data_IF_938541082459
#
_entry.id   IF_938541082459
#
_cell.length_a   1.000
_cell.length_b   1.000
_cell.length_c   1.000
_cell.angle_alpha   90.00
_cell.angle_beta   90.00
_cell.angle_gamma   90.00
#
_symmetry.space_group_name_H-M   'P 1'
#
loop_
_entity.id
_entity.type
_entity.pdbx_description
1 polymer ?
#
# COMPACT_ATOMS: atom_id res chain seq x y z
N UNK A 1 -18.48 45.34 -1.84
CA UNK A 1 -19.36 44.32 -1.91
C UNK A 1 -18.49 43.63 -2.69
N UNK A 2 -17.43 42.28 -2.36
CA UNK A 2 -16.28 41.45 -3.00
C UNK A 2 -16.16 40.43 -2.40
N UNK A 3 -17.17 39.63 -2.58
CA UNK A 3 -17.09 38.30 -1.21
C UNK A 3 -17.89 37.15 -1.95
N UNK A 4 -18.13 36.58 -2.97
CA UNK A 4 -18.29 35.61 -3.76
C UNK A 4 -17.83 35.01 -4.78
N UNK A 5 -16.64 35.01 -4.70
CA UNK A 5 -15.80 34.17 -5.84
C UNK A 5 -14.77 32.74 -5.34
N UNK A 6 -14.83 32.71 -4.23
CA UNK A 6 -14.03 31.95 -3.40
C UNK A 6 -14.44 30.58 -3.52
N UNK A 7 -15.74 30.30 -3.59
CA UNK A 7 -16.19 28.31 -3.11
C UNK A 7 -16.68 27.55 -4.15
N UNK A 8 -16.24 27.83 -5.50
CA UNK A 8 -16.69 27.13 -6.63
C UNK A 8 -14.92 26.44 -7.08
N UNK A 9 -13.88 26.91 -6.55
CA UNK A 9 -12.55 26.34 -6.93
C UNK A 9 -11.96 25.15 -5.78
N UNK A 10 -12.71 25.20 -4.38
CA UNK A 10 -12.44 24.29 -3.61
C UNK A 10 -13.09 22.63 -3.64
N UNK A 11 -14.68 22.96 -4.39
CA UNK A 11 -15.44 21.48 -4.62
C UNK A 11 -14.72 20.82 -5.28
N UNK A 12 -14.24 21.44 -6.46
CA UNK A 12 -13.91 20.38 -7.51
C UNK A 12 -12.52 19.95 -7.76
N UNK A 13 -11.46 20.52 -6.39
CA UNK A 13 -10.34 20.01 -6.36
C UNK A 13 -10.30 18.26 -5.07
N UNK A 14 -11.71 18.83 -4.19
CA UNK A 14 -11.95 17.67 -3.17
C UNK A 14 -12.84 16.33 -3.97
N UNK A 15 -13.79 16.67 -4.91
CA UNK A 15 -14.35 16.00 -5.71
C UNK A 15 -13.65 14.82 -6.33
N UNK A 16 -12.43 15.56 -7.46
CA UNK A 16 -11.15 15.28 -7.67
C UNK A 16 -10.62 13.73 -7.23
N UNK A 17 -10.32 14.37 -5.94
CA UNK A 17 -9.11 14.09 -5.11
C UNK A 17 -9.99 12.67 -4.27
N UNK A 18 -11.67 12.66 -4.14
CA UNK A 18 -12.01 11.40 -4.13
C UNK A 18 -12.40 10.45 -4.98
N UNK A 19 -12.48 10.83 -6.22
CA UNK A 19 -12.71 9.45 -7.57
C UNK A 19 -10.65 8.97 -7.69
N UNK A 20 -9.71 10.07 -7.96
CA UNK A 20 -8.78 9.35 -7.67
C UNK A 20 -8.28 8.12 -6.61
N UNK A 21 -8.66 8.28 -5.44
CA UNK A 21 -8.63 7.34 -4.62
C UNK A 21 -9.08 6.27 -4.04
N UNK A 22 -10.22 5.88 -5.33
CA UNK A 22 -11.08 4.70 -5.85
C UNK A 22 -9.52 3.97 -6.41
N UNK A 23 -8.99 4.53 -7.20
CA UNK A 23 -8.24 4.02 -8.46
C UNK A 23 -7.36 2.33 -7.39
N UNK A 24 -6.84 2.15 -6.48
CA UNK A 24 -6.29 1.32 -6.26
C UNK A 24 -7.37 -0.14 -5.80
N UNK A 25 -8.57 0.04 -5.20
CA UNK A 25 -10.02 -0.48 -5.67
C UNK A 25 -10.21 -1.18 -6.61
N UNK A 26 -10.40 -0.04 -7.84
CA UNK A 26 -10.29 -0.64 -9.19
C UNK A 26 -9.24 -1.67 -9.84
N UNK A 27 -8.82 -1.14 -9.57
CA UNK A 27 -7.28 -1.95 -9.98
C UNK A 27 -6.98 -3.23 -9.44
N UNK A 28 -7.13 -3.34 -7.78
CA UNK A 28 -7.41 -5.01 -7.09
C UNK A 28 -8.73 -5.77 -8.00
N UNK A 29 -9.92 -4.71 -7.76
CA UNK A 29 -11.17 -5.71 -8.77
C UNK A 29 -11.19 -6.08 -10.04
N UNK A 30 -10.53 -4.93 -10.93
CA UNK A 30 -10.34 -5.80 -12.16
C UNK A 30 -9.31 -6.51 -12.58
N UNK A 31 -8.02 -6.36 -11.75
CA UNK A 31 -6.52 -7.27 -12.01
C UNK A 31 -6.60 -8.39 -11.29
N UNK A 32 -7.31 -7.97 -9.82
CA UNK A 32 -7.31 -9.35 -9.19
C UNK A 32 -8.21 -10.46 -8.54
N UNK A 33 -9.64 -9.84 -8.99
CA UNK A 33 -10.99 -10.52 -9.15
C UNK A 33 -11.56 -11.08 -10.17
N UNK A 34 -11.09 -9.83 -11.39
CA UNK A 34 -12.06 -10.32 -12.57
C UNK A 34 -10.86 -10.50 -13.47
N UNK A 35 -9.60 -10.11 -13.40
CA UNK A 35 -8.78 -10.71 -14.87
C UNK A 35 -7.66 -11.87 -14.04
N UNK A 36 -8.08 -12.20 -12.70
CA UNK A 36 -7.19 -12.70 -11.73
C UNK A 36 -5.82 -12.66 -12.39
N UNK A 37 -4.84 -11.72 -12.28
CA UNK A 37 -3.62 -11.32 -12.63
C UNK A 37 -2.97 -10.84 -11.27
N UNK A 38 -1.97 -11.19 -11.03
CA UNK A 38 -1.37 -10.21 -9.79
C UNK A 38 -0.61 -8.71 -10.29
N UNK A 39 0.07 -9.68 -11.24
CA UNK A 39 0.45 -8.27 -12.48
C UNK A 39 -0.06 -7.45 -13.01
N UNK A 40 -1.07 -7.92 -13.59
CA UNK A 40 -2.28 -6.72 -13.71
C UNK A 40 -2.85 -5.71 -13.04
N UNK A 41 -3.34 -6.17 -11.97
CA UNK A 41 -3.70 -5.84 -10.74
C UNK A 41 -2.32 -4.52 -10.37
N UNK A 42 -1.27 -5.04 -10.32
CA UNK A 42 0.00 -4.35 -9.74
C UNK A 42 0.44 -3.09 -10.83
N UNK A 43 0.35 -3.80 -12.05
CA UNK A 43 0.54 -2.32 -13.40
C UNK A 43 -0.72 -1.57 -13.60
N UNK A 44 -1.73 -1.65 -13.36
CA UNK A 44 -2.94 -0.90 -13.46
C UNK A 44 -2.89 0.22 -12.22
N UNK A 45 -2.66 -0.22 -11.05
CA UNK A 45 -2.58 0.16 -9.78
C UNK A 45 -1.14 1.27 -9.71
N UNK A 46 0.25 1.09 -10.79
CA UNK A 46 1.07 2.09 -10.66
C UNK A 46 0.83 2.88 -11.63
N UNK A 47 0.40 2.11 -12.82
CA UNK A 47 -0.03 3.46 -13.85
C UNK A 47 -0.73 4.50 -13.44
N UNK A 48 -1.76 4.44 -12.75
CA UNK A 48 -2.80 4.87 -12.28
C UNK A 48 -2.50 5.98 -11.14
N UNK A 49 -1.68 5.66 -10.31
CA UNK A 49 -1.08 6.43 -9.40
C UNK A 49 0.06 7.14 -10.08
N UNK A 50 1.33 6.75 -10.91
CA UNK A 50 2.15 7.55 -11.62
C UNK A 50 1.32 8.74 -12.33
N UNK A 51 0.51 8.04 -13.30
CA UNK A 51 -0.34 9.38 -14.24
C UNK A 51 -1.15 10.58 -13.15
N UNK A 52 -1.56 10.21 -12.06
CA UNK A 52 -2.10 11.09 -11.08
C UNK A 52 -1.10 12.21 -10.43
N UNK A 53 0.13 11.68 -10.00
CA UNK A 53 1.79 11.91 -9.81
C UNK A 53 1.71 12.99 -10.63
N UNK A 54 2.12 12.85 -11.84
CA UNK A 54 2.46 13.31 -13.23
C UNK A 54 1.50 14.26 -13.30
N UNK A 55 0.52 14.50 -13.37
CA UNK A 55 -1.00 15.23 -13.98
C UNK A 55 -0.72 16.39 -12.74
N UNK A 56 -0.68 15.93 -11.33
CA UNK A 56 -0.01 16.85 -10.07
C UNK A 56 1.06 17.34 -10.31
N UNK A 57 1.64 17.49 -10.80
CA UNK A 57 2.88 17.80 -11.09
C UNK A 57 3.88 17.95 -9.62
N UNK A 58 3.98 16.48 -9.44
CA UNK A 58 4.13 16.08 -7.73
C UNK A 58 6.14 16.14 -7.62
N UNK A 59 6.59 17.05 -6.26
CA UNK A 59 8.08 16.89 -5.98
C UNK A 59 8.55 15.51 -5.41
N UNK A 60 9.25 14.94 -6.68
CA UNK A 60 9.83 13.58 -6.55
C UNK A 60 10.95 13.38 -5.09
N UNK A 61 11.86 15.11 -4.93
CA UNK A 61 12.67 14.92 -4.44
C UNK A 61 12.38 15.23 -2.75
N UNK A 62 10.77 15.15 -2.46
CA UNK A 62 10.60 14.74 -1.69
C UNK A 62 10.43 13.51 -0.71
N UNK A 63 10.27 12.32 -1.70
CA UNK A 63 10.82 10.72 -1.36
C UNK A 63 12.68 10.84 -0.45
N UNK A 64 12.99 11.56 -0.79
CA UNK A 64 14.65 11.79 -0.51
C UNK A 64 14.70 12.23 0.99
N UNK A 65 13.49 13.22 1.49
CA UNK A 65 14.02 14.29 2.75
C UNK A 65 12.95 13.63 3.70
N UNK A 66 13.01 14.30 4.72
CA UNK A 66 12.67 13.92 5.94
C UNK A 66 13.02 12.78 7.02
N UNK A 67 14.20 11.98 6.70
CA UNK A 67 15.24 11.08 7.36
C UNK A 67 15.66 11.36 8.82
N UNK A 68 15.20 10.65 9.74
CA UNK A 68 15.02 10.89 11.10
C UNK A 68 15.50 9.48 11.31
N UNK A 69 16.87 9.23 12.05
CA UNK A 69 17.72 7.83 12.13
C UNK A 69 16.53 6.85 13.42
N UNK A 70 16.33 7.45 14.34
CA UNK A 70 15.46 6.67 15.01
C UNK A 70 14.10 6.24 15.20
N UNK A 71 13.51 7.27 14.30
CA UNK A 71 12.18 6.89 13.75
C UNK A 71 12.35 6.10 12.43
N UNK A 72 13.19 6.15 11.76
CA UNK A 72 13.24 5.11 10.30
C UNK A 72 13.38 4.26 10.80
N UNK A 73 14.68 3.88 11.91
CA UNK A 73 15.05 2.53 12.14
C UNK A 73 13.95 1.75 12.76
N UNK A 74 13.39 2.26 13.49
CA UNK A 74 11.97 1.64 14.48
C UNK A 74 11.12 1.66 13.64
N UNK A 75 10.56 2.23 12.64
CA UNK A 75 9.43 2.15 11.99
C UNK A 75 10.03 1.08 11.06
N UNK A 76 11.37 0.92 10.32
CA UNK A 76 11.87 0.28 9.19
C UNK A 76 12.12 -1.26 9.58
N UNK A 77 12.30 -1.59 10.77
CA UNK A 77 12.04 -2.49 12.06
C UNK A 77 11.11 -3.26 12.02
N UNK A 78 9.87 -2.33 12.42
CA UNK A 78 8.57 -2.83 12.90
C UNK A 78 8.06 -3.80 11.75
N UNK A 79 7.59 -2.56 10.44
CA UNK A 79 7.24 -3.50 9.45
C UNK A 79 8.70 -4.09 8.99
N UNK A 80 9.10 -4.25 9.04
CA UNK A 80 10.16 -5.19 8.50
C UNK A 80 10.03 -6.63 8.96
N UNK A 81 9.48 -6.56 10.28
CA UNK A 81 9.04 -7.85 10.90
C UNK A 81 7.90 -8.47 10.20
N UNK A 82 7.04 -7.97 9.68
CA UNK A 82 5.82 -8.75 9.29
C UNK A 82 6.11 -9.83 8.52
N UNK A 83 6.66 -10.57 7.69
CA UNK A 83 7.08 -11.83 7.13
C UNK A 83 7.48 -12.66 8.24
N UNK A 84 8.36 -12.32 8.81
CA UNK A 84 8.59 -13.10 10.04
C UNK A 84 7.08 -13.25 10.49
N UNK A 85 6.69 -12.14 11.06
CA UNK A 85 4.94 -12.76 11.80
C UNK A 85 3.91 -13.43 11.16
N UNK A 86 3.93 -13.19 9.71
CA UNK A 86 3.34 -14.07 8.97
C UNK A 86 3.60 -15.78 9.20
N UNK A 87 5.15 -15.74 9.31
CA UNK A 87 5.43 -17.25 9.31
C UNK A 87 5.77 -17.95 10.47
N UNK A 88 5.41 -16.86 10.87
CA UNK A 88 5.41 -17.45 12.44
C UNK A 88 3.74 -17.97 12.98
N UNK A 89 3.01 -17.08 12.32
CA UNK A 89 1.82 -17.47 12.74
C UNK A 89 0.88 -17.63 11.73
N UNK A 90 1.63 -18.78 10.72
CA UNK A 90 1.01 -19.70 9.51
C UNK A 90 -0.38 -20.18 10.13
N UNK A 91 -0.05 -20.94 10.57
CA UNK A 91 -1.46 -22.20 11.53
C UNK A 91 -2.67 -21.07 11.57
N UNK A 92 -2.51 -19.90 11.94
CA UNK A 92 -3.38 -18.88 12.11
C UNK A 92 -4.63 -18.37 11.37
N UNK A 93 -3.60 -18.26 9.89
CA UNK A 93 -4.58 -17.21 9.27
C UNK A 93 -4.39 -18.05 7.70
N UNK A 94 -3.59 -18.83 7.03
CA UNK A 94 -3.22 -20.30 6.53
C UNK A 94 -4.46 -21.25 6.62
N UNK A 95 -5.63 -21.19 5.89
CA UNK A 95 -6.43 -22.41 6.33
C UNK A 95 -5.77 -23.88 5.80
N UNK A 96 -5.47 -23.75 3.97
CA UNK A 96 -4.71 -24.86 3.71
C UNK A 96 -3.61 -24.67 2.52
N UNK A 97 -2.92 -25.33 2.92
CA UNK A 97 -1.68 -25.03 1.86
C UNK A 97 -1.52 -25.09 0.45
N UNK A 98 -2.31 -26.11 0.14
CA UNK A 98 -2.26 -26.25 -0.93
C UNK A 98 -3.02 -25.69 -1.93
N UNK A 99 -4.45 -25.12 -1.20
CA UNK A 99 -5.11 -24.05 -1.90
C UNK A 99 -4.32 -22.46 -1.89
N UNK A 100 -3.38 -22.33 -0.88
CA UNK A 100 -2.75 -20.88 -0.92
C UNK A 100 -2.00 -21.31 -2.35
N UNK A 101 -1.27 -22.34 -2.80
CA UNK A 101 -0.39 -22.52 -3.91
C UNK A 101 -0.99 -22.55 -4.93
N UNK A 102 -2.13 -22.75 -4.76
CA UNK A 102 -3.14 -23.01 -6.18
C UNK A 102 -3.69 -21.43 -6.56
N UNK A 103 -4.05 -20.93 -5.29
CA UNK A 103 -4.28 -19.05 -5.55
C UNK A 103 -3.07 -18.49 -6.28
N UNK A 104 -2.07 -18.76 -5.67
CA UNK A 104 -0.85 -17.72 -6.12
C UNK A 104 -0.84 -18.02 -7.60
N UNK A 105 -0.66 -19.80 -8.32
CA UNK A 105 -0.86 -20.16 -9.33
C UNK A 105 -1.58 -18.82 -10.52
N UNK A 106 -2.93 -19.01 -9.99
CA UNK A 106 -4.20 -18.63 -10.10
C UNK A 106 -4.27 -17.28 -10.90
N UNK A 107 -3.23 -16.41 -10.29
CA UNK A 107 -2.81 -14.92 -9.92
C UNK A 107 -1.29 -14.98 -10.92
N UNK A 108 -0.89 -15.92 -11.48
CA UNK A 108 -0.33 -15.49 -12.05
C UNK A 108 1.41 -15.93 -11.62
N UNK A 109 1.20 -15.62 -9.45
CA UNK A 109 2.78 -15.45 -9.14
C UNK A 109 3.58 -16.96 -9.19
N UNK A 110 3.63 -17.34 -9.77
CA UNK A 110 4.54 -19.00 -9.87
C UNK A 110 5.95 -18.45 -9.87
N UNK A 111 6.78 -19.71 -9.02
CA UNK A 111 8.53 -19.26 -9.43
C UNK A 111 8.93 -18.78 -9.73
N UNK A 112 8.80 -18.58 -11.18
CA UNK A 112 9.83 -18.32 -12.16
C UNK A 112 9.67 -16.67 -12.27
N UNK A 113 8.90 -16.23 -12.02
CA UNK A 113 8.54 -14.70 -11.87
C UNK A 113 8.25 -14.07 -10.92
N UNK A 114 8.04 -15.07 -9.48
CA UNK A 114 7.98 -14.62 -8.56
C UNK A 114 9.08 -13.58 -8.08
N UNK A 115 10.72 -14.09 -8.52
CA UNK A 115 11.01 -12.21 -7.68
C UNK A 115 11.53 -11.79 -8.42
N UNK A 116 10.81 -11.28 -9.99
CA UNK A 116 11.21 -10.19 -10.40
C UNK A 116 9.66 -9.48 -10.01
N UNK A 117 8.13 -9.89 -9.79
CA UNK A 117 7.33 -9.36 -9.25
C UNK A 117 7.57 -8.85 -7.72
N UNK A 118 8.48 -9.45 -6.69
CA UNK A 118 8.99 -9.28 -5.48
C UNK A 118 9.46 -7.66 -5.45
N UNK A 119 10.53 -8.07 -6.49
CA UNK A 119 11.34 -6.72 -7.03
C UNK A 119 10.65 -5.60 -7.50
N UNK A 120 9.78 -5.63 -8.53
CA UNK A 120 8.87 -4.79 -8.46
C UNK A 120 7.78 -4.09 -7.58
N UNK A 121 7.60 -5.04 -6.97
CA UNK A 121 6.38 -5.06 -5.96
C UNK A 121 6.88 -4.42 -5.02
N UNK A 122 7.97 -4.33 -4.23
CA UNK A 122 8.29 -4.11 -2.95
C UNK A 122 9.05 -2.45 -3.09
N UNK A 123 10.14 -2.51 -4.42
CA UNK A 123 10.51 -1.00 -4.73
C UNK A 123 9.76 0.10 -5.52
N UNK A 124 9.25 -0.46 -6.04
CA UNK A 124 8.10 0.83 -7.25
C UNK A 124 7.16 0.80 -6.30
N UNK A 125 5.86 0.10 -5.73
CA UNK A 125 4.66 0.40 -4.92
C UNK A 125 5.40 1.24 -4.15
N UNK A 126 6.01 0.89 -3.08
CA UNK A 126 6.31 2.06 -1.40
C UNK A 126 6.27 3.45 -2.35
N UNK A 127 7.32 4.00 -3.25
CA UNK A 127 7.63 4.95 -3.91
C UNK A 127 6.15 5.74 -4.36
N UNK A 128 5.93 4.85 -5.01
CA UNK A 128 4.51 5.41 -5.17
C UNK A 128 3.30 5.44 -4.74
N UNK A 129 3.28 4.49 -4.08
CA UNK A 129 1.66 4.34 -2.83
C UNK A 129 2.04 5.66 -1.94
N UNK A 130 3.50 5.88 -1.03
CA UNK A 130 3.75 6.92 -0.50
C UNK A 130 3.48 8.73 -1.32
N UNK A 131 4.16 8.57 -2.28
CA UNK A 131 4.10 9.54 -3.00
C UNK A 131 2.06 10.12 -3.09
N UNK A 132 1.58 9.60 -3.81
CA UNK A 132 0.09 9.36 -3.92
C UNK A 132 -0.94 9.18 -2.66
N UNK A 133 -0.83 8.41 -1.60
CA UNK A 133 -1.17 8.53 -0.55
C UNK A 133 -0.87 10.08 0.66
N UNK A 134 -0.18 10.48 0.49
CA UNK A 134 0.59 10.89 1.39
C UNK A 134 0.72 12.99 0.68
N UNK A 135 1.51 12.54 -0.79
CA UNK A 135 1.58 13.63 -1.16
C UNK A 135 0.44 14.28 -1.83
N UNK A 136 -0.22 13.11 -3.12
CA UNK A 136 -1.34 13.64 -3.55
C UNK A 136 -2.65 13.47 -2.86
N UNK A 137 -3.42 13.03 -1.91
CA UNK A 137 -3.96 12.52 -0.95
C UNK A 137 -4.10 12.89 0.54
N UNK A 138 -3.23 13.75 0.77
CA UNK A 138 -2.41 13.57 1.87
C UNK A 138 -3.47 14.34 3.29
N UNK A 139 -3.50 14.40 4.07
CA UNK A 139 -4.58 15.55 4.90
C UNK A 139 -3.43 15.53 6.36
N UNK A 140 -4.00 16.63 6.62
CA UNK A 140 -3.08 17.71 8.01
C UNK A 140 -3.78 17.59 9.41
N UNK A 141 -4.81 16.56 8.74
CA UNK A 141 -5.68 15.83 10.43
C UNK A 141 -4.61 15.16 10.69
N UNK A 142 -4.75 15.51 12.50
CA UNK A 142 -3.67 14.77 13.08
C UNK A 142 -3.99 13.53 13.63
N UNK A 143 -5.37 13.36 13.78
CA UNK A 143 -5.98 12.06 13.92
C UNK A 143 -6.43 11.18 12.90
N UNK A 144 -6.40 10.03 13.01
CA UNK A 144 -7.02 9.05 11.99
C UNK A 144 -7.90 9.45 10.84
N UNK A 145 -7.32 9.91 9.59
CA UNK A 145 -8.07 10.33 8.05
C UNK A 145 -8.82 9.11 7.15
N UNK A 146 -9.96 9.56 6.70
CA UNK A 146 -10.26 8.72 5.57
C UNK A 146 -9.06 8.27 4.43
N UNK A 147 -8.47 9.22 4.29
CA UNK A 147 -7.50 8.54 3.43
C UNK A 147 -6.34 7.01 3.92
N UNK A 148 -5.61 7.29 5.14
CA UNK A 148 -5.53 6.38 6.13
C UNK A 148 -6.89 4.92 6.08
N UNK A 149 -7.84 5.35 6.15
CA UNK A 149 -8.89 4.11 6.06
C UNK A 149 -9.19 3.53 4.31
N UNK A 150 -9.19 4.46 3.74
CA UNK A 150 -8.94 4.39 1.96
C UNK A 150 -7.07 3.07 1.83
N UNK A 151 -6.65 3.49 2.21
CA UNK A 151 -5.18 2.60 2.16
C UNK A 151 -5.26 1.52 2.66
N UNK A 152 -5.91 1.60 3.78
CA UNK A 152 -6.32 -0.42 4.42
C UNK A 152 -7.35 -0.79 3.41
N UNK A 153 -8.28 -0.08 3.41
CA UNK A 153 -9.92 -0.94 2.96
C UNK A 153 -9.33 -1.52 2.20
N UNK A 154 -8.68 -0.85 0.59
CA UNK A 154 -8.13 -1.75 -0.42
C UNK A 154 -7.16 -2.93 -0.22
N UNK A 155 -6.25 -3.03 0.68
CA UNK A 155 -5.64 -3.96 0.87
C UNK A 155 -6.58 -5.30 1.53
N UNK A 156 -7.43 -4.76 2.45
CA UNK A 156 -8.87 -5.91 2.93
C UNK A 156 -9.28 -6.85 1.90
N UNK A 157 -9.15 -5.87 0.51
CA UNK A 157 -9.95 -7.04 -0.73
C UNK A 157 -8.82 -7.51 -1.46
N UNK A 158 -7.05 -7.13 -1.17
CA UNK A 158 -6.36 -8.11 -1.88
C UNK A 158 -6.00 -9.07 -0.64
N UNK A 159 -6.39 -9.23 0.58
CA UNK A 159 -5.90 -9.86 1.68
C UNK A 159 -7.38 -10.99 1.42
N UNK A 160 -8.22 -10.83 1.65
CA UNK A 160 -9.62 -11.21 1.39
C UNK A 160 -9.06 -12.14 0.25
N UNK A 161 -8.37 -12.03 -0.81
CA UNK A 161 -8.54 -13.12 -1.56
C UNK A 161 -7.85 -14.42 -1.45
N UNK A 162 -6.68 -14.37 -0.27
CA UNK A 162 -5.44 -15.59 0.27
C UNK A 162 -5.80 -16.23 1.42
N UNK A 163 -6.46 -14.97 2.57
CA UNK A 163 -6.87 -15.49 3.93
C UNK A 163 -8.19 -15.21 4.27
N UNK A 164 -9.16 -15.70 5.33
CA UNK A 164 -10.33 -15.59 5.79
C UNK A 164 -10.23 -14.12 6.15
N UNK A 165 -11.65 -13.82 6.08
CA UNK A 165 -12.12 -12.49 6.01
C UNK A 165 -12.15 -11.65 7.89
N UNK A 166 -12.33 -12.49 8.81
CA UNK A 166 -11.69 -11.57 9.80
C UNK A 166 -10.51 -11.69 10.12
N UNK A 167 -9.20 -12.46 9.60
CA UNK A 167 -7.81 -11.90 9.82
C UNK A 167 -7.33 -10.79 8.38
N UNK A 168 -8.12 -10.89 7.42
CA UNK A 168 -8.32 -9.72 6.76
C UNK A 168 -8.48 -8.81 7.47
N UNK A 169 -9.56 -8.37 8.00
CA UNK A 169 -9.85 -6.82 9.11
C UNK A 169 -8.99 -6.92 9.94
N UNK A 170 -8.71 -7.79 10.10
CA UNK A 170 -7.56 -7.21 12.01
C UNK A 170 -6.59 -7.15 11.41
N UNK A 171 -5.45 -7.63 10.05
CA UNK A 171 -4.51 -6.73 9.19
C UNK A 171 -4.95 -5.40 8.36
N UNK A 172 -6.31 -5.05 7.95
CA UNK A 172 -6.45 -4.01 7.57
C UNK A 172 -6.58 -2.69 8.54
N UNK A 173 -7.07 -3.33 10.08
CA UNK A 173 -7.43 -2.33 10.87
C UNK A 173 -5.72 -1.78 11.37
N UNK A 174 -4.46 -3.15 11.20
CA UNK A 174 -2.80 -2.72 11.82
C UNK A 174 -2.61 -1.66 10.40
N UNK A 175 -2.74 -2.17 9.20
CA UNK A 175 -2.51 -1.01 7.79
C UNK A 175 -3.27 0.41 7.85
N UNK A 176 -4.36 0.35 8.27
CA UNK A 176 -4.89 2.31 8.57
C UNK A 176 -3.69 2.52 10.27
N UNK A 177 -3.79 2.11 11.06
CA UNK A 177 -2.60 2.83 12.21
C UNK A 177 -1.17 2.88 11.41
N UNK A 178 -0.79 2.00 11.05
CA UNK A 178 0.14 2.00 10.02
C UNK A 178 0.46 3.37 9.03
N UNK A 179 -0.76 3.67 7.88
CA UNK A 179 -1.03 4.94 7.58
C UNK A 179 -0.73 5.76 8.25
N UNK A 180 -1.49 6.33 9.07
CA UNK A 180 -1.71 7.33 10.51
C UNK A 180 -0.38 7.44 10.55
N UNK A 181 0.92 6.45 10.93
CA UNK A 181 1.97 6.66 11.29
C UNK A 181 2.87 7.04 10.34
N UNK A 182 2.97 6.86 9.11
CA UNK A 182 3.43 7.09 8.19
C UNK A 182 2.77 8.78 7.83
N UNK A 183 1.69 9.29 7.84
CA UNK A 183 1.48 10.15 7.55
C UNK A 183 1.73 11.46 8.48
N UNK A 184 1.80 11.10 9.61
CA UNK A 184 2.12 11.66 11.24
C UNK A 184 3.79 11.52 10.85
N UNK A 185 4.74 11.11 9.96
CA UNK A 185 5.94 11.16 10.18
C UNK A 185 6.15 11.75 9.12
N UNK A 186 5.46 12.26 7.66
CA UNK A 186 5.22 13.05 7.11
C UNK A 186 5.07 14.57 6.91
N UNK A 187 4.54 14.34 8.32
CA UNK A 187 3.78 15.81 8.84
C UNK A 187 4.91 16.27 9.56
N UNK A 188 5.47 15.68 10.39
CA UNK A 188 6.26 16.19 11.52
C UNK A 188 7.57 16.41 10.87
N UNK A 189 8.56 15.60 9.82
CA UNK A 189 10.00 16.05 9.27
C UNK A 189 9.60 16.31 7.63
N UNK A 190 8.51 16.61 6.91
CA UNK A 190 8.05 17.44 5.81
C UNK A 190 8.84 16.39 4.25
N UNK A 191 8.98 14.96 4.78
CA UNK A 191 9.71 14.48 3.91
C UNK A 191 9.00 12.95 3.78
N UNK A 192 9.23 12.14 2.60
CA UNK A 192 9.01 10.67 2.46
C UNK A 192 10.02 9.66 2.90
N UNK A 193 11.09 10.14 3.05
CA UNK A 193 11.75 8.93 2.75
C UNK A 193 11.74 7.81 4.41
N UNK A 194 11.38 8.12 5.81
CA UNK A 194 11.09 6.91 6.57
C UNK A 194 9.87 6.35 6.32
N UNK A 195 8.56 6.92 5.80
CA UNK A 195 6.93 6.30 5.14
C UNK A 195 8.08 5.08 4.25
N UNK A 196 8.80 5.68 2.79
CA UNK A 196 9.15 4.96 1.54
C UNK A 196 10.23 3.90 2.48
N UNK A 197 11.01 3.70 3.15
CA UNK A 197 11.46 2.99 3.50
C UNK A 197 11.41 1.44 4.26
N UNK A 198 10.84 2.60 5.17
CA UNK A 198 9.63 1.75 6.56
C UNK A 198 8.40 0.30 5.57
N UNK A 199 7.82 1.40 4.51
CA UNK A 199 6.71 0.63 3.82
C UNK A 199 7.77 -0.19 2.58
N UNK A 200 8.89 -0.05 2.06
CA UNK A 200 9.73 -1.08 1.44
C UNK A 200 10.51 -2.59 2.38
N UNK A 201 10.46 -1.98 3.42
CA UNK A 201 10.59 -2.75 4.41
C UNK A 201 9.73 -3.56 4.64
N UNK A 202 8.32 -3.68 4.65
CA UNK A 202 6.99 -4.28 4.90
C UNK A 202 7.05 -5.66 4.09
N UNK A 203 6.72 -4.76 2.39
CA UNK A 203 6.20 -5.57 1.36
C UNK A 203 7.29 -5.89 0.95
N UNK A 204 8.56 -6.17 1.27
CA UNK A 204 9.84 -6.81 0.98
C UNK A 204 9.41 -8.21 1.92
N UNK A 205 9.62 -7.90 2.99
CA UNK A 205 9.64 -9.22 4.14
C UNK A 205 8.08 -9.59 4.19
N UNK A 206 7.31 -9.67 3.70
CA UNK A 206 5.80 -10.05 3.66
C UNK A 206 6.13 -10.83 2.08
N UNK A 207 6.60 -10.44 0.70
CA UNK A 207 6.68 -11.17 -0.49
C UNK A 207 8.07 -12.31 0.16
N UNK A 208 9.13 -12.10 0.67
CA UNK A 208 9.66 -13.23 0.99
C UNK A 208 9.00 -14.21 2.04
N UNK A 209 7.90 -14.13 3.19
CA UNK A 209 7.21 -14.55 3.58
C UNK A 209 6.51 -15.89 2.67
N UNK A 210 6.26 -14.95 1.56
CA UNK A 210 4.88 -15.63 0.85
C UNK A 210 5.99 -16.63 0.39
N UNK A 211 6.91 -16.49 -0.61
CA UNK A 211 7.82 -17.03 -1.43
C UNK A 211 9.08 -18.38 -0.57
N UNK A 212 9.20 -18.46 0.82
CA UNK A 212 9.44 -18.93 1.33
C UNK A 212 8.37 -20.41 2.15
N UNK A 213 7.30 -19.60 2.03
CA UNK A 213 5.55 -20.20 2.04
C UNK A 213 5.28 -21.43 0.94
N UNK A 214 5.97 -20.60 -0.04
CA UNK A 214 5.41 -21.45 -1.70
C UNK A 214 6.39 -22.51 -1.83
N UNK A 215 8.22 -22.38 -1.45
CA UNK A 215 9.06 -23.41 -1.41
C UNK A 215 8.78 -24.10 -0.28
N UNK A 216 8.82 -23.92 0.96
CA UNK A 216 9.23 -24.72 1.95
C UNK A 216 8.03 -25.63 2.77
N UNK A 217 6.81 -25.18 2.29
CA UNK A 217 5.79 -25.94 3.09
C UNK A 217 4.53 -26.26 2.30
#
# INVERSE_FOLDING_TARGET
>A
MKQIYVSRTFTTRQQRQRAVSLLPYIAVLVGLHYLRSAWTAMIFYQAGMAATLLHQHFDWRVLWRGWHGRDGLLLSVLTGSSGILLVLCQDIWLTDRASFQHLLQQVGLMSDHLPLFILCFSILTPVLEEAFWRGALGSTSTQLAHSDLLFAGYHILVLAAFTSVPIAVVSGSGLAIMAWLWRRQYMRHQGLAVPVASHFGADLSIMLAVQYLWLYT
#
